data_IF_888713949757
#
_entry.id   IF_888713949757
#
_cell.length_a   1.000
_cell.length_b   1.000
_cell.length_c   1.000
_cell.angle_alpha   90.00
_cell.angle_beta   90.00
_cell.angle_gamma   90.00
#
_symmetry.space_group_name_H-M   'P 1'
#
loop_
_entity.id
_entity.type
_entity.pdbx_description
1 polymer ?
#
# COMPACT_ATOMS: atom_id res chain seq x y z
N UNK A 1 11.28 44.30 -9.14
CA UNK A 1 10.44 43.59 -8.58
C UNK A 1 10.82 43.69 -6.62
N UNK A 2 10.15 43.54 -6.79
CA UNK A 2 9.83 43.35 -5.02
C UNK A 2 9.50 41.86 -4.49
N UNK A 3 9.54 41.39 -3.77
CA UNK A 3 9.03 39.82 -3.38
C UNK A 3 7.94 40.08 -2.27
N UNK A 4 6.88 40.14 -2.57
CA UNK A 4 5.94 40.12 -1.51
C UNK A 4 5.35 38.88 -0.57
N UNK A 5 6.03 37.73 -1.09
CA UNK A 5 5.50 36.42 -0.76
C UNK A 5 6.49 35.22 -1.73
N UNK A 6 6.06 34.10 -0.68
CA UNK A 6 6.71 33.00 -0.84
C UNK A 6 5.20 31.45 -1.30
N UNK A 7 5.28 30.50 -2.23
CA UNK A 7 3.95 30.10 -2.22
C UNK A 7 4.90 28.60 -2.92
N UNK A 8 4.02 27.71 -1.75
CA UNK A 8 4.73 26.17 -2.23
C UNK A 8 3.93 25.90 -3.82
N UNK A 9 4.50 25.31 -4.40
CA UNK A 9 3.45 25.12 -5.29
C UNK A 9 4.34 23.26 -6.05
N UNK A 10 3.62 22.45 -6.19
CA UNK A 10 3.85 21.41 -6.90
C UNK A 10 4.30 21.44 -8.22
N UNK A 11 5.60 21.22 -8.14
CA UNK A 11 6.56 20.59 -9.05
C UNK A 11 7.69 21.21 -9.21
N UNK A 12 8.36 20.42 -10.82
CA UNK A 12 10.13 20.95 -10.98
C UNK A 12 10.50 22.57 -11.67
N UNK A 13 8.97 23.24 -11.43
CA UNK A 13 9.58 24.82 -12.29
C UNK A 13 9.26 26.02 -11.07
N UNK A 14 10.32 26.97 -12.31
CA UNK A 14 10.41 28.01 -10.88
C UNK A 14 9.22 29.01 -11.38
N UNK A 15 8.27 28.82 -10.47
CA UNK A 15 7.08 30.11 -10.77
C UNK A 15 7.47 31.32 -10.32
N UNK A 16 6.95 32.45 -10.55
CA UNK A 16 6.93 34.05 -10.32
C UNK A 16 5.32 34.03 -10.58
N UNK A 17 4.64 34.73 -9.59
CA UNK A 17 3.16 35.02 -9.48
C UNK A 17 2.99 36.87 -9.05
N UNK A 18 2.79 37.49 -10.34
CA UNK A 18 2.77 38.93 -10.13
C UNK A 18 1.15 39.19 -10.81
N UNK A 19 0.47 40.33 -10.35
CA UNK A 19 -0.99 40.71 -10.93
C UNK A 19 -1.12 41.09 -12.54
N UNK A 20 -2.04 40.57 -12.62
CA UNK A 20 -2.55 40.39 -14.14
C UNK A 20 -2.08 41.67 -15.06
N UNK A 21 -3.02 42.89 -14.68
CA UNK A 21 -2.66 44.04 -14.96
C UNK A 21 -1.60 44.31 -14.93
N UNK A 22 -0.42 44.36 -14.42
CA UNK A 22 0.92 44.88 -14.52
C UNK A 22 1.60 44.20 -15.26
N UNK A 23 1.53 43.08 -14.85
CA UNK A 23 2.11 41.76 -16.55
C UNK A 23 2.02 42.16 -17.47
N UNK A 24 0.41 42.01 -18.04
CA UNK A 24 -0.16 42.49 -19.35
C UNK A 24 0.67 43.90 -20.00
N UNK A 25 0.41 44.62 -19.02
CA UNK A 25 0.96 46.27 -19.54
C UNK A 25 2.54 46.28 -19.59
N UNK A 26 3.15 45.42 -18.82
CA UNK A 26 4.63 45.50 -19.13
C UNK A 26 4.87 44.36 -20.46
N UNK A 27 4.39 43.73 -20.92
CA UNK A 27 4.70 42.79 -21.85
C UNK A 27 3.97 43.12 -23.00
N UNK A 28 3.13 43.89 -23.01
CA UNK A 28 2.62 44.08 -24.81
C UNK A 28 0.81 44.15 -24.79
N UNK A 29 0.67 42.69 -23.66
CA UNK A 29 -0.05 41.72 -24.02
C UNK A 29 -1.57 42.28 -23.08
N UNK A 30 -2.10 43.59 -23.52
CA UNK A 30 -3.23 43.92 -22.57
C UNK A 30 -4.60 43.05 -23.33
N UNK A 31 -5.69 42.67 -22.67
CA UNK A 31 -6.51 42.00 -23.06
C UNK A 31 -6.55 40.72 -23.54
N UNK A 32 -5.26 39.76 -23.55
CA UNK A 32 -4.83 38.68 -23.73
C UNK A 32 -4.81 37.64 -22.72
N UNK A 33 -5.42 36.63 -22.92
CA UNK A 33 -4.88 35.33 -22.15
C UNK A 33 -4.87 34.22 -22.60
N UNK A 34 -4.62 32.79 -22.52
CA UNK A 34 -3.87 32.01 -22.50
C UNK A 34 -4.37 30.69 -21.86
N UNK A 35 -4.58 31.60 -20.50
CA UNK A 35 -5.59 30.49 -19.78
C UNK A 35 -6.80 30.59 -18.56
N UNK A 36 -7.66 30.82 -18.30
CA UNK A 36 -8.91 30.91 -18.01
C UNK A 36 -8.92 29.86 -16.88
N UNK A 37 -8.70 30.29 -15.21
CA UNK A 37 -9.51 29.36 -14.03
C UNK A 37 -10.58 29.78 -13.44
N UNK A 38 -11.50 28.70 -13.64
CA UNK A 38 -13.05 28.74 -13.02
C UNK A 38 -13.08 28.10 -11.86
N UNK A 39 -13.73 28.69 -10.76
CA UNK A 39 -13.78 27.61 -9.49
C UNK A 39 -15.14 27.91 -9.49
N UNK A 40 -15.73 26.37 -9.55
CA UNK A 40 -16.64 26.55 -9.29
C UNK A 40 -17.39 26.46 -7.47
N UNK A 41 -18.55 26.40 -6.90
CA UNK A 41 -19.27 26.29 -5.93
C UNK A 41 -19.48 25.32 -5.67
N UNK A 42 -19.83 24.17 -6.44
CA UNK A 42 -20.17 22.93 -6.08
C UNK A 42 -18.80 22.28 -6.79
N UNK A 43 -18.55 21.03 -5.94
CA UNK A 43 -17.11 20.66 -6.35
C UNK A 43 -17.72 19.23 -6.62
N UNK A 44 -18.75 18.38 -7.07
CA UNK A 44 -19.41 17.34 -7.36
C UNK A 44 -18.49 17.02 -8.89
N UNK A 45 -18.45 16.22 -9.37
CA UNK A 45 -17.27 15.71 -10.20
C UNK A 45 -18.20 15.38 -11.44
N UNK A 46 -19.37 15.30 -11.62
CA UNK A 46 -20.11 15.68 -12.42
C UNK A 46 -20.63 16.70 -12.52
N UNK A 47 -21.01 17.52 -11.89
CA UNK A 47 -21.99 18.64 -11.82
C UNK A 47 -20.50 19.69 -12.54
N UNK A 48 -19.02 19.43 -12.26
CA UNK A 48 -18.03 20.17 -12.94
C UNK A 48 -17.74 19.85 -14.28
N UNK A 49 -18.37 18.45 -14.46
CA UNK A 49 -17.82 17.74 -15.52
C UNK A 49 -19.08 18.31 -16.77
N UNK A 50 -20.34 18.48 -16.13
CA UNK A 50 -21.39 19.17 -17.44
C UNK A 50 -20.80 20.81 -16.91
N UNK A 51 -20.72 21.63 -16.11
CA UNK A 51 -20.40 22.99 -16.25
C UNK A 51 -19.38 23.24 -17.25
N UNK A 52 -18.32 22.31 -17.19
CA UNK A 52 -16.85 22.40 -18.29
C UNK A 52 -17.92 22.18 -19.79
N UNK A 53 -18.24 21.56 -19.98
CA UNK A 53 -19.21 21.20 -21.41
C UNK A 53 -20.03 21.96 -21.93
N UNK A 54 -20.75 22.86 -20.67
CA UNK A 54 -21.59 24.31 -21.29
C UNK A 54 -20.76 25.52 -20.68
N UNK A 55 -19.66 25.82 -20.19
CA UNK A 55 -18.50 26.64 -20.50
C UNK A 55 -17.98 26.56 -21.64
N UNK A 56 -17.74 25.32 -22.27
CA UNK A 56 -16.55 25.07 -23.48
C UNK A 56 -17.66 25.32 -24.64
N UNK A 57 -19.02 25.13 -24.72
CA UNK A 57 -19.93 25.77 -25.91
C UNK A 57 -20.39 26.73 -25.34
N UNK A 58 -20.45 27.68 -24.49
CA UNK A 58 -20.82 29.15 -24.67
C UNK A 58 -19.29 29.99 -25.11
N UNK A 59 -18.04 29.90 -24.60
CA UNK A 59 -16.63 30.09 -25.38
C UNK A 59 -16.72 30.48 -26.60
N UNK A 60 -16.84 28.68 -27.24
CA UNK A 60 -17.09 28.95 -28.68
C UNK A 60 -17.91 29.46 -29.44
N UNK A 61 -19.02 29.68 -28.77
CA UNK A 61 -20.29 30.41 -29.45
C UNK A 61 -20.00 31.76 -29.24
N UNK A 62 -18.48 32.28 -28.52
CA UNK A 62 -18.81 33.84 -28.17
C UNK A 62 -17.11 33.97 -29.28
N UNK A 63 -16.85 32.89 -29.86
CA UNK A 63 -16.03 33.29 -30.97
C UNK A 63 -14.47 32.86 -30.37
N UNK A 64 -14.28 32.24 -28.95
CA UNK A 64 -13.02 31.81 -28.11
C UNK A 64 -13.05 30.12 -28.84
N UNK A 65 -11.98 29.72 -29.37
CA UNK A 65 -11.38 28.75 -29.71
C UNK A 65 -10.80 27.73 -27.83
N UNK A 66 -11.45 27.02 -27.47
CA UNK A 66 -11.15 26.79 -26.59
C UNK A 66 -10.28 24.89 -27.30
N UNK A 67 -9.00 25.45 -26.71
CA UNK A 67 -7.94 24.16 -27.34
C UNK A 67 -8.03 22.86 -26.25
N UNK A 68 -7.96 23.17 -25.01
CA UNK A 68 -7.92 22.25 -23.87
C UNK A 68 -8.75 22.44 -22.50
N UNK A 69 -9.54 21.83 -22.02
CA UNK A 69 -10.24 21.68 -20.74
C UNK A 69 -9.74 21.18 -19.79
N UNK A 70 -8.92 21.46 -18.55
CA UNK A 70 -8.71 20.61 -17.85
C UNK A 70 -9.63 20.99 -16.33
N UNK A 71 -9.63 19.51 -15.67
CA UNK A 71 -10.79 19.44 -15.12
C UNK A 71 -10.32 19.30 -13.48
N UNK A 72 -10.89 19.41 -12.47
CA UNK A 72 -10.40 19.00 -11.38
C UNK A 72 -10.38 17.46 -11.09
N UNK A 73 -11.44 16.56 -11.69
CA UNK A 73 -11.80 15.40 -12.11
C UNK A 73 -10.79 14.81 -12.58
N UNK A 74 -10.30 15.07 -14.02
CA UNK A 74 -9.63 14.62 -14.90
C UNK A 74 -8.10 14.75 -14.17
N UNK A 75 -8.20 15.64 -13.14
CA UNK A 75 -6.41 15.35 -13.01
C UNK A 75 -6.66 14.64 -11.70
N UNK A 76 -7.75 14.62 -10.71
CA UNK A 76 -7.42 13.19 -9.81
C UNK A 76 -7.54 12.17 -9.92
N UNK A 77 -8.23 12.11 -11.57
CA UNK A 77 -8.56 10.24 -12.28
C UNK A 77 -7.03 10.27 -12.65
N UNK A 78 -6.75 11.03 -13.24
CA UNK A 78 -4.94 10.93 -13.81
C UNK A 78 -3.82 10.58 -12.33
N UNK A 79 -3.99 11.26 -11.54
CA UNK A 79 -2.95 10.83 -10.00
C UNK A 79 -3.72 9.59 -9.43
N UNK A 80 -4.83 9.15 -9.25
CA UNK A 80 -5.55 8.27 -9.14
C UNK A 80 -4.62 6.86 -9.95
N UNK A 81 -4.69 6.40 -11.08
CA UNK A 81 -4.48 5.74 -12.04
C UNK A 81 -3.06 5.49 -11.74
N UNK A 82 -2.06 7.17 -11.85
CA UNK A 82 -0.50 6.34 -11.52
C UNK A 82 -0.33 6.24 -10.04
N UNK A 83 -1.18 6.37 -9.06
CA UNK A 83 -1.13 5.59 -7.72
C UNK A 83 -1.47 4.25 -7.46
N UNK A 84 -2.60 3.90 -8.64
CA UNK A 84 -3.31 2.52 -8.64
C UNK A 84 -2.12 1.28 -8.84
N UNK A 85 -1.56 2.29 -10.11
CA UNK A 85 -0.49 1.07 -10.33
C UNK A 85 0.62 0.67 -9.88
N UNK A 86 1.11 1.35 -9.27
CA UNK A 86 1.87 1.63 -8.00
C UNK A 86 1.43 0.84 -6.89
N UNK A 87 0.62 0.95 -6.17
CA UNK A 87 -0.20 0.41 -5.29
C UNK A 87 -0.90 -1.27 -5.56
N UNK A 88 -0.87 -1.71 -6.65
CA UNK A 88 -1.14 -2.98 -7.81
C UNK A 88 0.12 -3.80 -7.35
N UNK A 89 1.19 -2.99 -7.68
CA UNK A 89 2.71 -3.97 -7.96
C UNK A 89 3.02 -3.86 -6.44
N UNK A 90 3.11 -3.18 -5.71
CA UNK A 90 3.19 -3.46 -4.32
C UNK A 90 2.59 -4.27 -3.73
N UNK A 91 1.16 -4.57 -3.83
CA UNK A 91 0.43 -5.63 -3.00
C UNK A 91 1.32 -7.35 -4.03
N UNK A 92 0.96 -7.03 -5.33
CA UNK A 92 1.69 -8.50 -6.26
C UNK A 92 2.98 -8.91 -5.23
N UNK A 93 3.92 -7.91 -5.04
CA UNK A 93 5.51 -8.36 -4.41
C UNK A 93 4.64 -8.84 -3.40
N UNK A 94 4.37 -7.84 -2.39
CA UNK A 94 3.68 -8.44 -0.72
C UNK A 94 3.12 -9.62 -0.54
N UNK A 95 2.37 -10.10 -1.77
CA UNK A 95 1.80 -11.36 -1.86
C UNK A 95 2.91 -12.43 -1.96
N UNK A 96 3.71 -12.41 -2.91
CA UNK A 96 4.93 -12.99 -3.67
C UNK A 96 5.58 -13.35 -2.21
N UNK A 97 5.90 -11.90 -1.37
CA UNK A 97 7.11 -12.00 -0.01
C UNK A 97 6.34 -13.24 0.70
N UNK A 98 5.01 -13.03 1.39
CA UNK A 98 4.43 -13.42 1.61
C UNK A 98 4.56 -15.38 1.47
N UNK A 99 4.09 -15.36 0.83
CA UNK A 99 3.69 -16.78 -0.28
C UNK A 99 5.63 -17.34 0.59
N UNK A 100 6.76 -17.12 0.18
CA UNK A 100 8.05 -17.60 0.15
C UNK A 100 8.26 -17.49 1.58
N UNK A 101 7.59 -16.68 2.21
CA UNK A 101 7.65 -16.83 4.04
C UNK A 101 6.99 -17.43 4.70
N UNK A 102 6.17 -17.99 4.30
CA UNK A 102 5.24 -19.11 4.44
C UNK A 102 5.71 -20.19 3.99
N UNK A 103 6.40 -20.64 2.81
CA UNK A 103 7.06 -21.64 2.64
C UNK A 103 8.39 -22.12 3.73
N UNK A 104 8.99 -20.94 3.91
CA UNK A 104 10.05 -21.15 4.69
C UNK A 104 10.10 -21.26 6.18
N UNK A 105 8.53 -20.57 6.56
CA UNK A 105 8.44 -21.49 7.70
C UNK A 105 8.07 -22.54 7.74
N UNK A 106 6.98 -23.69 6.75
CA UNK A 106 6.63 -24.17 6.78
C UNK A 106 7.94 -25.00 7.05
N UNK A 107 9.18 -25.22 6.23
CA UNK A 107 10.18 -25.60 6.02
C UNK A 107 11.04 -26.07 7.95
N UNK A 108 11.29 -24.51 8.03
CA UNK A 108 11.45 -24.39 9.77
C UNK A 108 10.71 -25.47 10.43
N UNK A 109 9.36 -24.97 10.56
CA UNK A 109 8.60 -26.21 11.58
C UNK A 109 8.73 -27.65 11.24
N UNK A 110 8.88 -28.14 9.85
CA UNK A 110 9.20 -29.46 9.46
C UNK A 110 10.57 -29.87 10.11
N UNK A 111 11.88 -29.02 10.24
CA UNK A 111 13.11 -29.27 10.76
C UNK A 111 12.75 -29.95 12.15
N UNK A 112 12.03 -28.29 12.90
CA UNK A 112 12.01 -28.40 14.37
C UNK A 112 11.01 -30.03 14.43
N UNK A 113 9.85 -30.29 13.72
CA UNK A 113 9.37 -31.65 14.29
C UNK A 113 10.33 -33.03 14.15
N UNK A 114 11.11 -32.83 13.12
CA UNK A 114 12.19 -33.94 13.14
C UNK A 114 12.96 -34.21 14.70
N UNK A 115 13.76 -32.72 14.65
CA UNK A 115 14.78 -32.42 15.68
C UNK A 115 13.58 -33.39 16.90
N UNK A 116 12.46 -33.02 17.38
CA UNK A 116 11.57 -33.26 18.40
C UNK A 116 11.03 -34.64 18.50
N UNK A 117 11.20 -35.29 17.31
CA UNK A 117 10.33 -36.48 17.20
C UNK A 117 10.45 -37.45 18.21
N UNK A 118 11.43 -37.43 19.57
CA UNK A 118 11.75 -38.30 20.48
C UNK A 118 10.91 -37.84 21.56
N UNK A 119 10.61 -36.22 21.74
CA UNK A 119 9.69 -35.84 22.44
C UNK A 119 8.18 -36.89 22.55
N UNK A 120 7.73 -36.26 20.66
CA UNK A 120 6.77 -36.98 20.41
C UNK A 120 6.48 -37.82 20.72
N UNK A 121 7.37 -39.23 20.41
CA UNK A 121 7.57 -40.30 20.56
C UNK A 121 6.85 -40.48 22.27
N UNK A 122 7.53 -39.59 23.29
CA UNK A 122 7.40 -39.97 24.88
C UNK A 122 6.19 -39.14 24.63
N UNK A 123 5.72 -38.47 24.38
CA UNK A 123 4.17 -37.50 24.87
C UNK A 123 3.22 -38.54 24.27
N UNK A 124 3.66 -39.65 23.21
CA UNK A 124 2.51 -40.60 22.79
C UNK A 124 2.71 -41.75 23.86
N UNK A 125 3.66 -42.12 24.33
CA UNK A 125 4.14 -43.42 25.29
C UNK A 125 3.10 -42.98 26.57
N UNK A 126 2.89 -41.96 27.05
CA UNK A 126 1.95 -40.95 27.85
C UNK A 126 0.32 -41.36 27.69
N UNK A 127 -0.03 -41.26 26.12
CA UNK A 127 -1.14 -41.16 26.25
C UNK A 127 -1.75 -39.77 25.22
N UNK A 128 -0.76 -39.40 24.90
CA UNK A 128 -1.10 -38.23 24.28
C UNK A 128 -1.80 -38.30 23.09
N UNK A 129 -3.03 -37.73 22.42
CA UNK A 129 -3.90 -37.75 20.81
C UNK A 129 -3.23 -37.72 20.16
N UNK A 130 -3.36 -37.48 18.73
CA UNK A 130 -2.61 -36.86 17.80
C UNK A 130 -3.45 -35.50 17.60
N UNK A 131 -4.33 -34.91 17.84
CA UNK A 131 -4.85 -34.06 18.27
C UNK A 131 -4.21 -33.01 19.04
N UNK A 132 -3.68 -33.75 19.91
CA UNK A 132 -3.16 -32.72 20.42
C UNK A 132 -1.26 -32.41 20.41
N UNK A 133 -0.52 -33.19 19.71
CA UNK A 133 0.41 -33.00 19.11
C UNK A 133 0.29 -31.93 18.00
N UNK A 134 -1.14 -32.12 17.38
CA UNK A 134 -1.15 -31.57 16.06
C UNK A 134 -1.43 -29.68 16.78
N UNK A 135 -2.11 -30.12 17.52
CA UNK A 135 -2.37 -28.42 18.03
C UNK A 135 -1.22 -27.40 18.73
N UNK A 136 -0.40 -28.45 18.92
CA UNK A 136 0.93 -28.00 19.57
C UNK A 136 2.01 -27.46 18.57
N UNK A 137 2.40 -27.94 17.59
CA UNK A 137 2.84 -27.87 16.28
C UNK A 137 2.06 -26.27 16.01
N UNK A 138 0.86 -26.86 15.04
CA UNK A 138 -0.14 -25.41 14.76
C UNK A 138 0.31 -24.00 15.98
N UNK A 139 0.19 -24.48 17.29
CA UNK A 139 -0.04 -23.20 18.15
C UNK A 139 1.69 -22.05 18.36
N UNK A 140 2.52 -23.86 17.78
CA UNK A 140 3.97 -23.20 17.54
C UNK A 140 3.60 -21.94 16.37
N UNK A 141 3.66 -22.77 15.60
CA UNK A 141 3.10 -21.50 14.47
C UNK A 141 2.97 -20.49 14.16
N UNK A 142 1.58 -20.53 14.88
CA UNK A 142 1.11 -19.43 14.77
C UNK A 142 1.36 -18.00 15.92
N UNK A 143 2.15 -18.48 17.01
CA UNK A 143 2.56 -17.82 17.77
C UNK A 143 3.37 -17.00 17.05
N UNK A 144 4.50 -18.08 16.51
CA UNK A 144 5.45 -17.22 15.51
C UNK A 144 5.56 -16.16 14.44
N UNK A 145 4.11 -16.36 13.97
CA UNK A 145 3.49 -15.60 13.19
C UNK A 145 2.71 -14.37 13.42
N UNK A 146 2.27 -14.49 14.64
CA UNK A 146 1.72 -13.20 15.71
C UNK A 146 2.92 -12.74 15.71
N UNK A 147 4.15 -12.81 16.16
CA UNK A 147 5.43 -12.12 16.65
C UNK A 147 5.83 -11.40 15.80
N UNK A 148 6.16 -12.31 14.58
CA UNK A 148 6.40 -11.70 13.25
C UNK A 148 5.76 -10.46 12.64
N UNK A 149 4.65 -10.47 13.29
CA UNK A 149 3.31 -10.00 12.48
C UNK A 149 3.72 -8.14 13.32
N UNK A 150 3.76 -8.83 14.88
CA UNK A 150 4.10 -7.51 15.94
C UNK A 150 5.25 -6.94 15.45
N UNK A 151 6.45 -7.34 14.95
CA UNK A 151 7.92 -6.76 15.06
C UNK A 151 7.60 -6.16 13.61
N UNK A 152 6.66 -6.88 12.50
CA UNK A 152 6.57 -6.57 11.45
C UNK A 152 5.86 -4.94 11.47
N UNK A 153 4.62 -5.49 11.83
CA UNK A 153 4.12 -3.84 11.94
C UNK A 153 4.43 -2.17 12.89
N UNK A 154 5.72 -3.11 13.80
CA UNK A 154 5.96 -1.99 14.33
C UNK A 154 7.32 -1.13 13.39
N UNK A 155 8.03 -1.99 12.66
CA UNK A 155 8.89 -1.63 11.61
C UNK A 155 8.20 -0.98 10.63
N UNK A 156 6.66 -1.34 10.09
CA UNK A 156 6.07 -0.92 8.86
C UNK A 156 5.60 0.58 9.04
N UNK A 157 5.64 1.08 10.59
CA UNK A 157 5.00 2.11 11.16
C UNK A 157 6.22 3.46 10.46
N UNK A 158 7.73 3.37 10.46
CA UNK A 158 8.38 4.56 10.23
C UNK A 158 9.39 4.23 8.96
N UNK A 159 8.69 3.39 8.54
CA UNK A 159 9.56 2.88 6.90
C UNK A 159 8.39 3.10 6.13
N UNK A 160 6.91 2.81 6.21
CA UNK A 160 5.93 3.10 5.51
C UNK A 160 5.95 4.94 5.51
N UNK A 161 6.20 5.63 6.36
CA UNK A 161 6.62 7.16 6.85
C UNK A 161 8.11 7.60 5.74
N UNK A 162 8.79 7.07 5.43
CA UNK A 162 9.80 6.98 4.97
C UNK A 162 10.16 6.74 3.46
N UNK A 163 8.92 6.09 2.89
CA UNK A 163 8.64 5.28 1.55
C UNK A 163 7.84 6.09 0.80
N UNK A 164 7.13 6.79 1.96
CA UNK A 164 5.71 7.79 1.34
C UNK A 164 6.31 9.37 1.17
N UNK A 165 7.24 9.65 1.91
CA UNK A 165 8.70 10.97 1.72
C UNK A 165 9.08 10.82 0.57
N UNK A 166 9.81 9.56 0.64
CA UNK A 166 10.60 8.82 -0.68
C UNK A 166 9.86 9.45 -2.42
N UNK A 167 8.68 8.32 -2.56
CA UNK A 167 7.78 8.68 -3.39
C UNK A 167 7.26 9.96 -3.54
N UNK A 168 7.15 10.74 -2.36
CA UNK A 168 6.41 12.47 -2.61
C UNK A 168 7.63 13.03 -3.29
N UNK A 169 9.09 12.96 -2.71
CA UNK A 169 10.09 13.59 -3.43
C UNK A 169 10.28 12.99 -5.11
N UNK A 170 10.42 11.97 -4.97
CA UNK A 170 10.93 11.68 -6.34
C UNK A 170 9.66 11.98 -7.54
N UNK A 171 8.34 11.95 -7.53
CA UNK A 171 7.35 12.48 -8.27
C UNK A 171 6.89 13.69 -7.90
N UNK A 172 6.21 14.91 -6.68
CA UNK A 172 6.26 15.84 -6.48
C UNK A 172 7.15 16.85 -6.14
N UNK A 173 8.38 16.51 -5.61
CA UNK A 173 9.42 17.33 -5.26
C UNK A 173 8.76 17.93 -3.54
N UNK A 174 7.93 16.91 -3.46
CA UNK A 174 7.02 17.36 -1.69
C UNK A 174 6.98 15.92 -1.01
N UNK A 175 6.74 16.13 0.51
CA UNK A 175 6.46 15.57 1.34
C UNK A 175 4.91 14.55 0.77
N UNK A 176 4.23 13.56 0.82
CA UNK A 176 3.64 13.25 0.60
C UNK A 176 2.61 13.51 2.20
N UNK A 177 1.34 13.70 1.94
CA UNK A 177 0.42 13.75 3.44
C UNK A 177 0.12 11.76 3.38
N UNK A 178 0.77 11.10 5.09
CA UNK A 178 1.25 10.48 5.20
C UNK A 178 0.03 10.15 6.48
N UNK A 179 -0.66 9.05 5.65
CA UNK A 179 -1.86 8.19 6.44
C UNK A 179 -1.44 6.95 6.64
N UNK A 180 -2.04 6.96 7.99
CA UNK A 180 -1.53 5.20 8.26
C UNK A 180 -2.64 4.40 8.27
N UNK A 181 -2.61 3.51 7.30
CA UNK A 181 -4.33 2.79 7.30
C UNK A 181 -4.16 1.49 8.25
N UNK A 182 -4.44 1.72 9.40
CA UNK A 182 -4.83 1.22 10.19
C UNK A 182 -5.83 -0.49 10.20
N UNK A 183 -6.61 0.06 9.13
CA UNK A 183 -7.72 -1.54 8.57
C UNK A 183 -6.72 -2.26 7.90
N UNK A 184 -5.60 -1.79 7.31
CA UNK A 184 -4.57 -2.58 6.47
C UNK A 184 -3.82 -3.69 7.57
N UNK A 185 -3.39 -3.04 8.70
CA UNK A 185 -2.45 -3.98 9.38
C UNK A 185 -3.37 -4.58 10.06
N UNK A 186 -4.62 -4.26 9.96
CA UNK A 186 -6.12 -5.87 11.11
C UNK A 186 -5.76 -6.46 9.70
N UNK A 187 -5.79 -6.20 8.77
CA UNK A 187 -6.34 -7.08 7.47
C UNK A 187 -5.18 -7.78 7.17
N UNK A 188 -3.78 -7.81 7.53
CA UNK A 188 -2.74 -8.23 7.22
C UNK A 188 -2.41 -9.22 8.68
N UNK A 189 -2.78 -8.94 9.73
CA UNK A 189 -2.75 -9.88 10.93
C UNK A 189 -3.59 -10.65 10.50
N UNK A 190 -4.38 -11.12 9.89
CA UNK A 190 -5.98 -12.10 9.48
C UNK A 190 -4.69 -12.67 8.37
N UNK A 191 -4.31 -11.91 7.42
CA UNK A 191 -3.77 -13.04 6.57
C UNK A 191 -2.05 -13.57 6.53
N UNK A 192 -1.63 -13.17 7.87
CA UNK A 192 -0.58 -13.77 8.24
C UNK A 192 -1.03 -14.93 9.51
N UNK A 193 -1.52 -14.44 10.45
CA UNK A 193 -2.26 -15.83 11.04
C UNK A 193 -2.36 -17.19 10.33
N UNK A 194 -3.31 -16.86 9.04
CA UNK A 194 -4.07 -17.59 7.98
C UNK A 194 -3.07 -18.43 7.37
N UNK A 195 -1.84 -17.55 6.91
CA UNK A 195 -0.55 -18.51 5.94
C UNK A 195 0.22 -18.91 6.81
N UNK A 196 0.18 -18.54 8.44
CA UNK A 196 0.98 -19.84 9.65
C UNK A 196 0.45 -20.59 9.61
N UNK A 197 -0.60 -21.01 9.81
CA UNK A 197 -1.71 -21.82 10.51
C UNK A 197 -1.63 -23.17 8.87
N UNK A 198 -1.83 -21.92 7.86
CA UNK A 198 -1.61 -23.41 6.47
C UNK A 198 -0.13 -23.67 6.62
N UNK A 199 0.81 -22.80 6.61
CA UNK A 199 2.25 -23.76 6.90
C UNK A 199 2.71 -24.63 7.32
N UNK A 200 2.09 -24.25 8.45
CA UNK A 200 2.16 -25.00 9.72
C UNK A 200 1.38 -26.49 9.94
N UNK A 201 0.40 -26.60 9.06
CA UNK A 201 -0.61 -27.66 9.17
C UNK A 201 -0.14 -28.33 8.22
N UNK A 202 0.50 -28.66 7.22
CA UNK A 202 1.80 -29.84 6.79
C UNK A 202 2.49 -30.39 7.61
N UNK A 203 3.63 -29.70 8.45
CA UNK A 203 4.31 -30.38 9.14
C UNK A 203 3.80 -30.72 10.63
N UNK A 204 2.56 -30.43 11.02
CA UNK A 204 1.58 -30.61 11.91
C UNK A 204 1.04 -32.53 11.71
N UNK A 205 0.82 -32.11 10.59
CA UNK A 205 -0.26 -33.80 9.94
C UNK A 205 1.09 -34.66 10.19
N UNK A 206 2.41 -34.35 9.67
CA UNK A 206 3.46 -35.17 9.66
C UNK A 206 4.02 -35.56 10.96
N UNK A 207 3.98 -34.44 11.62
CA UNK A 207 4.36 -34.87 13.62
C UNK A 207 3.17 -35.63 14.13
N UNK A 208 2.05 -35.70 13.56
CA UNK A 208 0.70 -36.77 14.09
C UNK A 208 1.05 -38.11 13.65
N UNK A 209 1.35 -38.26 13.04
CA UNK A 209 1.69 -39.73 12.40
C UNK A 209 2.79 -40.38 12.35
N UNK A 210 4.10 -39.72 12.85
CA UNK A 210 4.96 -40.66 13.69
C UNK A 210 4.75 -41.55 14.22
N UNK A 211 5.39 -42.53 14.57
CA UNK A 211 4.56 -44.02 15.11
C UNK A 211 5.65 -44.37 15.98
N UNK A 212 5.55 -44.55 17.27
CA UNK A 212 6.33 -45.37 18.15
C UNK A 212 7.61 -46.14 17.50
N UNK A 213 6.93 -47.23 16.60
CA UNK A 213 7.83 -47.82 16.00
C UNK A 213 9.04 -47.32 15.34
N UNK A 214 9.04 -46.53 14.47
CA UNK A 214 9.70 -45.34 13.93
C UNK A 214 10.56 -44.61 14.82
N UNK A 215 10.01 -44.09 16.19
CA UNK A 215 10.97 -43.33 16.43
C UNK A 215 12.24 -44.12 17.18
N UNK A 216 11.80 -45.76 17.18
CA UNK A 216 12.72 -46.66 18.24
C UNK A 216 13.55 -47.17 16.87
N UNK A 217 13.01 -47.04 16.04
CA UNK A 217 13.96 -48.04 14.95
C UNK A 217 14.61 -46.93 14.06
N UNK A 218 14.89 -45.37 14.38
CA UNK A 218 15.61 -44.70 13.77
C UNK A 218 17.37 -45.30 14.39
N UNK A 219 18.14 -46.04 14.38
CA UNK A 219 18.98 -46.18 14.74
C UNK A 219 19.71 -46.98 13.79
#
# INVERSE_FOLDING_TARGET
WVVVGVVRVIGNAGFAYVPYEYFTHTAGNVDRASQAQIVTTDHDAATVDALSKELEAAFENAGIQVTQTQTVAWIREQNEFYFQIIVVLLLIMSVMIAAVGALGLAGTMSINVLERTREIGVMRAIGASNRSVRNIVLTEGVLIGLISWGVGALIAFPLGRLMSDGVGFAFFQMPLSYAFAYDGIVLWLVIVLVLSAVASMWPARNAARLTVRETLAYE
#
